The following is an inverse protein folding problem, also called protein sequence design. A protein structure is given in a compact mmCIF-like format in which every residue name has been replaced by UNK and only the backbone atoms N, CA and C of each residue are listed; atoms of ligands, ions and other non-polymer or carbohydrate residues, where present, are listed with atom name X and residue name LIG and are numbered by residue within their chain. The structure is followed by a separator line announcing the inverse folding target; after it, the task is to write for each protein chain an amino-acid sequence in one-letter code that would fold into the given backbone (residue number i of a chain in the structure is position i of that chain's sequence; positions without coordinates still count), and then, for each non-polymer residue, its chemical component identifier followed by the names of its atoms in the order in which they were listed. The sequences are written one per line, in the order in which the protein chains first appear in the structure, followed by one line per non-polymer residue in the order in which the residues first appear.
data_IF_558434870735
#
_entry.id   IF_558434870735
#
_cell.length_a   1.000
_cell.length_b   1.000
_cell.length_c   1.000
_cell.angle_alpha   90.00
_cell.angle_beta   90.00
_cell.angle_gamma   90.00
#
_symmetry.space_group_name_H-M   'P 1'
#
loop_
_entity.id
_entity.type
_entity.pdbx_description
1 polymer ?
#
# COMPACT_ATOMS: atom_id res chain seq x y z
N UNK A 1 18.80 53.98 -47.83
CA UNK A 1 18.92 53.50 -46.61
C UNK A 1 18.18 52.67 -46.76
N UNK A 2 18.06 51.18 -46.87
CA UNK A 2 17.48 50.15 -46.43
C UNK A 2 17.53 49.38 -45.25
N UNK A 3 16.68 49.23 -44.87
CA UNK A 3 15.96 48.66 -43.26
C UNK A 3 16.23 47.28 -43.23
N UNK A 4 17.35 46.42 -42.36
CA UNK A 4 16.80 44.92 -42.43
C UNK A 4 15.81 44.73 -41.20
N UNK A 5 14.98 44.05 -41.57
CA UNK A 5 14.59 43.04 -40.68
C UNK A 5 15.02 41.87 -40.48
N UNK A 6 15.28 41.31 -39.35
CA UNK A 6 15.67 40.23 -38.95
C UNK A 6 14.54 39.33 -38.71
N UNK A 7 13.96 38.16 -38.91
CA UNK A 7 13.05 36.97 -38.34
C UNK A 7 13.91 36.86 -37.31
N UNK A 8 13.72 36.47 -36.20
CA UNK A 8 14.05 35.51 -34.83
C UNK A 8 13.10 34.31 -34.84
N UNK A 9 13.81 33.07 -35.94
CA UNK A 9 12.99 31.74 -35.77
C UNK A 9 13.12 30.96 -34.31
N UNK A 10 11.68 31.03 -33.54
CA UNK A 10 11.29 30.11 -32.43
C UNK A 10 11.78 28.84 -32.62
N UNK A 11 12.78 27.67 -32.01
CA UNK A 11 13.05 26.65 -32.16
C UNK A 11 12.17 26.01 -30.94
N UNK A 12 11.10 25.91 -30.82
CA UNK A 12 10.34 24.68 -29.87
C UNK A 12 10.93 23.55 -29.79
N UNK A 13 11.69 23.56 -28.26
CA UNK A 13 11.60 22.44 -27.99
C UNK A 13 10.63 21.30 -27.33
N UNK A 14 10.10 20.28 -28.05
CA UNK A 14 9.26 19.08 -27.40
C UNK A 14 9.52 18.75 -26.58
N UNK A 15 9.60 18.87 -25.29
CA UNK A 15 9.53 17.51 -24.03
C UNK A 15 8.54 16.55 -24.17
N UNK A 16 9.44 15.14 -25.05
CA UNK A 16 8.48 14.02 -24.74
C UNK A 16 8.50 13.31 -23.42
N UNK A 17 6.98 13.31 -23.21
CA UNK A 17 6.65 12.81 -22.16
C UNK A 17 6.75 11.68 -22.27
N UNK A 18 7.75 10.47 -21.83
CA UNK A 18 7.56 9.22 -21.93
C UNK A 18 6.72 8.66 -21.44
N UNK A 19 5.35 8.22 -21.85
CA UNK A 19 4.48 7.28 -21.58
C UNK A 19 5.22 5.77 -21.14
N UNK A 20 4.88 5.72 -19.80
CA UNK A 20 5.90 4.40 -19.60
C UNK A 20 4.09 3.06 -20.12
N UNK A 21 4.34 2.59 -21.76
CA UNK A 21 3.74 2.01 -22.62
C UNK A 21 3.67 0.62 -21.11
N UNK A 22 2.58 0.44 -20.87
CA UNK A 22 2.06 -1.25 -20.27
C UNK A 22 2.32 -1.74 -22.06
N UNK A 23 3.61 -3.39 -21.37
CA UNK A 23 4.25 -3.92 -22.29
C UNK A 23 2.71 -4.57 -22.74
N UNK A 24 2.73 -4.17 -24.37
CA UNK A 24 1.71 -4.80 -25.29
C UNK A 24 2.35 -6.45 -25.51
N UNK A 25 1.33 -7.21 -24.61
CA UNK A 25 1.28 -8.38 -24.42
C UNK A 25 1.59 -9.32 -23.32
N UNK A 26 2.32 -8.46 -22.23
CA UNK A 26 1.75 -8.77 -20.74
C UNK A 26 0.26 -10.01 -20.20
N UNK A 27 0.80 -11.01 -19.51
CA UNK A 27 -0.21 -11.93 -18.69
C UNK A 27 -0.76 -11.42 -17.50
N UNK A 28 -1.66 -11.88 -17.01
CA UNK A 28 -1.94 -11.44 -15.64
C UNK A 28 -2.16 -12.37 -14.62
N UNK A 29 -1.75 -12.16 -13.23
CA UNK A 29 -2.02 -13.10 -12.41
C UNK A 29 -3.14 -12.50 -11.71
N UNK A 30 -4.17 -13.30 -11.38
CA UNK A 30 -5.31 -12.68 -10.50
C UNK A 30 -6.06 -14.04 -9.85
N UNK A 31 -7.19 -13.71 -8.90
CA UNK A 31 -7.45 -14.60 -7.90
C UNK A 31 -8.12 -13.93 -7.02
N UNK A 32 -8.19 -14.56 -5.62
CA UNK A 32 -8.77 -14.62 -4.22
C UNK A 32 -8.03 -15.07 -3.45
N UNK A 33 -7.83 -14.34 -2.16
CA UNK A 33 -7.63 -14.20 -0.87
C UNK A 33 -8.79 -15.12 0.14
N UNK A 34 -8.58 -15.76 0.60
CA UNK A 34 -10.12 -16.43 1.89
C UNK A 34 -9.08 -16.70 3.03
N UNK A 35 -10.15 -16.93 3.66
CA UNK A 35 -9.31 -17.84 4.92
C UNK A 35 -10.25 -18.47 5.37
N UNK A 36 -9.67 -19.82 6.19
CA UNK A 36 -10.50 -20.87 7.11
C UNK A 36 -10.22 -20.64 8.33
N UNK A 37 -11.48 -21.50 9.24
CA UNK A 37 -11.43 -21.15 10.39
C UNK A 37 -12.30 -20.13 10.97
N UNK A 38 -12.34 -19.95 11.89
CA UNK A 38 -12.91 -18.59 12.72
C UNK A 38 -11.97 -17.58 13.53
N UNK A 39 -11.65 -16.52 12.61
CA UNK A 39 -10.91 -15.31 12.69
C UNK A 39 -11.59 -14.94 14.52
N UNK A 40 -10.25 -14.16 14.70
CA UNK A 40 -11.21 -13.47 16.29
C UNK A 40 -11.74 -12.15 15.92
N UNK A 41 -12.76 -12.29 16.55
CA UNK A 41 -13.73 -11.10 16.21
C UNK A 41 -13.14 -9.44 16.63
N UNK A 42 -12.76 -8.95 15.71
CA UNK A 42 -12.63 -7.63 15.74
C UNK A 42 -13.61 -6.70 17.23
N UNK A 43 -12.82 -6.11 17.92
CA UNK A 43 -13.17 -5.35 18.88
C UNK A 43 -14.03 -4.21 18.73
N UNK A 44 -14.74 -3.13 18.67
CA UNK A 44 -14.79 -1.64 18.42
C UNK A 44 -13.68 -1.14 19.37
N UNK A 45 -13.32 0.38 18.57
CA UNK A 45 -12.03 0.89 19.31
C UNK A 45 -12.95 1.72 20.02
N UNK A 46 -12.13 1.63 21.56
CA UNK A 46 -12.81 2.43 22.45
C UNK A 46 -12.23 4.23 22.31
N UNK A 47 -12.94 5.14 21.88
CA UNK A 47 -12.98 6.28 21.79
C UNK A 47 -13.17 7.01 22.92
N UNK A 48 -13.36 7.06 23.94
CA UNK A 48 -13.92 7.23 25.14
C UNK A 48 -13.41 8.61 25.58
N UNK A 49 -12.17 8.67 25.37
CA UNK A 49 -11.20 9.70 25.82
C UNK A 49 -10.68 10.76 24.69
N UNK A 50 -11.24 10.31 23.51
CA UNK A 50 -10.67 11.29 21.95
C UNK A 50 -12.14 11.50 21.43
N UNK A 51 -12.91 12.76 22.11
CA UNK A 51 -14.51 13.15 21.33
C UNK A 51 -14.24 13.95 20.70
N UNK A 52 -13.23 14.07 20.17
CA UNK A 52 -12.64 14.73 18.50
C UNK A 52 -13.13 13.50 17.13
N UNK A 53 -12.57 12.96 17.93
CA UNK A 53 -12.45 11.48 16.98
C UNK A 53 -13.84 10.79 17.07
N UNK A 54 -13.95 10.63 18.16
CA UNK A 54 -15.57 9.67 17.99
C UNK A 54 -16.15 10.15 17.45
N UNK A 55 -17.00 11.35 17.43
CA UNK A 55 -18.05 12.75 16.64
C UNK A 55 -17.72 12.66 15.57
N UNK A 56 -16.33 11.71 14.86
CA UNK A 56 -16.40 11.35 13.43
C UNK A 56 -17.49 9.97 12.95
N UNK A 57 -17.56 9.13 13.67
CA UNK A 57 -18.06 7.74 13.71
C UNK A 57 -19.94 8.05 14.18
N UNK A 58 -20.80 7.24 13.60
CA UNK A 58 -22.00 7.18 14.46
C UNK A 58 -21.68 5.92 15.07
N UNK A 59 -21.13 4.92 14.59
CA UNK A 59 -20.82 3.79 15.68
C UNK A 59 -19.02 3.98 15.61
N UNK A 60 -18.53 3.35 16.85
CA UNK A 60 -17.32 3.19 17.30
C UNK A 60 -16.43 2.24 15.76
N UNK A 61 -15.48 2.43 15.06
CA UNK A 61 -14.76 1.49 13.87
C UNK A 61 -14.73 0.29 15.29
N UNK A 62 -14.39 -1.03 14.14
CA UNK A 62 -13.91 -2.22 14.96
C UNK A 62 -12.75 -2.00 14.94
N UNK A 63 -11.62 -2.37 15.50
CA UNK A 63 -10.15 -2.99 15.23
C UNK A 63 -9.71 -3.55 13.64
N UNK A 64 -8.53 -3.49 12.72
CA UNK A 64 -8.59 -3.66 11.70
C UNK A 64 -6.96 -5.12 11.55
N UNK A 65 -7.00 -5.67 12.46
CA UNK A 65 -6.20 -6.59 13.08
C UNK A 65 -6.56 -8.03 11.54
N UNK A 66 -7.80 -8.19 11.75
CA UNK A 66 -8.01 -9.28 10.88
C UNK A 66 -9.41 -9.10 10.23
N UNK A 67 -9.15 -8.63 9.36
CA UNK A 67 -11.13 -7.96 8.68
C UNK A 67 -11.58 -8.77 7.11
N UNK A 68 -12.47 -9.33 7.42
CA UNK A 68 -13.02 -10.30 6.62
C UNK A 68 -14.46 -9.77 5.89
N UNK A 69 -14.31 -10.03 4.84
CA UNK A 69 -15.50 -10.11 4.10
C UNK A 69 -16.44 -11.17 3.82
N UNK A 70 -17.44 -11.49 2.77
CA UNK A 70 -18.57 -12.42 1.86
C UNK A 70 -17.17 -13.60 1.61
N UNK A 71 -18.07 -14.37 2.01
CA UNK A 71 -17.25 -16.20 1.39
C UNK A 71 -15.94 -16.13 1.56
N UNK A 72 -15.83 -15.94 3.07
CA UNK A 72 -14.82 -16.08 3.49
C UNK A 72 -13.41 -14.98 3.03
N UNK A 73 -13.69 -14.05 2.56
CA UNK A 73 -12.56 -13.30 1.64
C UNK A 73 -11.91 -12.58 2.96
N UNK A 74 -10.10 -12.00 3.05
CA UNK A 74 -9.90 -11.97 3.44
C UNK A 74 -9.00 -10.30 2.85
N UNK A 75 -9.25 -9.08 3.99
CA UNK A 75 -8.83 -8.10 3.39
C UNK A 75 -7.68 -7.56 3.84
N UNK A 76 -6.74 -6.47 3.04
CA UNK A 76 -5.54 -5.90 3.92
C UNK A 76 -4.90 -7.07 3.35
N UNK A 77 -4.40 -8.04 2.59
CA UNK A 77 -3.40 -8.98 2.06
C UNK A 77 -2.74 -8.19 1.01
N UNK A 78 -1.71 -8.03 1.30
CA UNK A 78 -0.65 -7.36 -0.18
C UNK A 78 -0.26 -8.73 -0.84
N UNK A 79 -0.38 -8.79 -1.96
CA UNK A 79 -0.57 -9.80 -3.15
C UNK A 79 0.98 -9.12 -3.91
N UNK A 80 1.82 -9.77 -4.28
CA UNK A 80 2.88 -8.99 -4.98
C UNK A 80 3.91 -10.47 -5.58
N UNK A 81 4.66 -9.90 -6.56
CA UNK A 81 5.39 -10.68 -6.96
C UNK A 81 6.90 -10.40 -6.63
N UNK A 82 6.94 -11.43 -5.95
CA UNK A 82 8.02 -11.22 -5.05
C UNK A 82 9.63 -12.01 -5.84
N UNK A 83 9.50 -12.45 -6.30
CA UNK A 83 10.73 -13.13 -7.69
C UNK A 83 10.11 -13.05 -9.30
N UNK A 84 10.84 -12.93 -10.12
CA UNK A 84 11.16 -13.10 -11.25
C UNK A 84 10.73 -11.93 -12.36
N UNK A 85 9.77 -10.35 -10.74
CA UNK A 85 10.15 -9.02 -12.12
C UNK A 85 11.46 -8.72 -11.70
N UNK A 86 11.81 -7.49 -12.73
CA UNK A 86 12.68 -6.31 -12.13
C UNK A 86 12.53 -5.59 -11.10
N UNK A 87 13.50 -4.75 -10.85
CA UNK A 87 13.11 -3.79 -9.42
C UNK A 87 12.36 -2.53 -10.72
N UNK A 88 11.68 -1.33 -10.56
CA UNK A 88 11.10 -0.33 -11.00
C UNK A 88 11.61 0.73 -10.52
N UNK A 89 11.43 1.98 -10.98
CA UNK A 89 11.61 2.94 -10.58
C UNK A 89 9.78 3.61 -9.64
N UNK A 90 10.11 4.16 -9.16
CA UNK A 90 8.79 4.61 -7.87
C UNK A 90 8.44 5.62 -8.45
N UNK A 91 6.85 5.58 -8.79
CA UNK A 91 6.14 6.42 -9.36
C UNK A 91 6.22 7.88 -8.73
N UNK A 92 6.25 9.28 -9.73
CA UNK A 92 6.31 10.52 -9.03
C UNK A 92 5.12 10.81 -8.19
N UNK A 93 4.48 9.87 -8.11
CA UNK A 93 3.10 10.33 -6.99
C UNK A 93 3.30 10.12 -5.92
N UNK A 94 3.23 10.56 -4.78
CA UNK A 94 3.59 10.70 -3.37
C UNK A 94 2.48 9.64 -2.73
N UNK A 95 2.80 8.55 -2.20
CA UNK A 95 1.98 8.02 -1.28
C UNK A 95 1.77 8.48 -0.31
N UNK A 96 0.47 8.37 0.54
CA UNK A 96 -0.24 9.16 1.53
C UNK A 96 -0.40 7.82 2.93
N UNK A 97 -0.06 8.54 3.76
CA UNK A 97 -1.15 8.05 5.39
C UNK A 97 -1.71 9.17 6.03
N UNK A 98 -2.80 9.22 6.22
CA UNK A 98 -3.45 9.78 6.53
C UNK A 98 -3.86 9.33 8.26
N UNK A 99 -3.67 10.15 8.82
CA UNK A 99 -4.37 10.21 10.66
C UNK A 99 -5.80 10.94 10.43
N UNK A 100 -6.51 10.15 10.75
CA UNK A 100 -8.06 10.60 10.44
C UNK A 100 -8.83 9.53 11.31
N UNK A 101 -9.78 10.37 12.20
CA UNK A 101 -10.53 9.37 13.07
C UNK A 101 -9.94 9.18 14.14
N UNK A 102 -8.98 9.07 14.39
CA UNK A 102 -8.28 8.42 15.48
C UNK A 102 -7.74 7.05 14.56
N UNK A 103 -7.22 6.85 13.34
CA UNK A 103 -6.80 5.58 12.67
C UNK A 103 -5.89 5.98 11.22
N UNK A 104 -5.12 4.96 10.75
CA UNK A 104 -3.89 5.05 10.06
C UNK A 104 -4.69 4.40 8.98
N UNK A 105 -5.26 5.19 7.75
CA UNK A 105 -6.16 5.43 6.40
C UNK A 105 -4.32 5.33 4.99
N UNK A 106 -4.78 4.33 4.49
CA UNK A 106 -5.06 3.22 4.67
C UNK A 106 -4.40 2.78 5.77
N UNK A 107 -4.65 1.34 6.61
CA UNK A 107 -4.42 0.44 7.31
C UNK A 107 -3.03 -0.57 6.72
N UNK A 108 -3.25 -0.91 5.82
CA UNK A 108 -1.85 -1.30 4.82
C UNK A 108 -1.57 -0.32 3.54
N UNK A 109 -0.45 0.06 3.37
CA UNK A 109 -0.28 1.40 2.33
C UNK A 109 1.24 0.72 2.14
N UNK A 110 0.92 0.04 0.81
CA UNK A 110 1.84 -0.61 -0.25
C UNK A 110 2.65 0.63 -1.24
N UNK A 111 3.77 0.60 -1.25
CA UNK A 111 4.08 2.04 -2.12
C UNK A 111 5.93 1.82 -2.14
N UNK A 112 6.40 1.77 -3.28
CA UNK A 112 7.25 1.88 -3.90
C UNK A 112 8.91 2.29 -3.15
N UNK A 113 10.15 1.40 -3.32
CA UNK A 113 11.30 1.85 -2.57
C UNK A 113 11.77 3.11 -3.72
N UNK A 114 11.94 4.29 -2.60
CA UNK A 114 12.63 5.39 -2.83
C UNK A 114 11.28 6.60 -3.39
N UNK A 115 9.82 6.03 -3.29
CA UNK A 115 8.60 6.59 -3.71
C UNK A 115 8.28 7.78 -2.53
N UNK A 116 8.22 8.84 -2.62
CA UNK A 116 8.17 9.55 -1.55
C UNK A 116 6.86 9.21 -0.63
N UNK A 117 7.25 8.89 0.27
CA UNK A 117 5.61 9.10 1.64
C UNK A 117 5.13 10.31 2.03
N UNK A 118 4.02 10.40 2.07
CA UNK A 118 3.65 11.97 2.96
C UNK A 118 2.81 11.34 3.81
N UNK A 119 2.86 11.65 5.41
CA UNK A 119 1.81 11.49 6.43
C UNK A 119 1.27 13.19 6.96
N UNK A 120 0.04 12.72 7.27
CA UNK A 120 -0.89 13.85 7.27
C UNK A 120 -1.62 13.50 8.26
N UNK A 121 -1.77 14.90 9.43
CA UNK A 121 -2.83 14.68 10.60
C UNK A 121 -4.54 15.47 10.00
N UNK A 122 -5.31 14.45 10.09
CA UNK A 122 -6.39 15.28 10.16
C UNK A 122 -7.54 15.59 11.24
N UNK A 123 -6.80 14.76 12.11
CA UNK A 123 -7.50 15.05 13.41
C UNK A 123 -7.16 16.34 14.16
N UNK A 124 -8.21 16.43 15.08
CA UNK A 124 -7.93 17.64 16.55
C UNK A 124 -6.88 16.95 17.50
N UNK A 125 -6.29 15.93 17.44
CA UNK A 125 -5.78 15.57 18.30
C UNK A 125 -4.34 15.27 18.01
N UNK A 126 -3.24 14.89 18.79
CA UNK A 126 -1.80 14.78 18.34
C UNK A 126 -1.77 13.18 18.14
N UNK A 127 -1.57 12.78 17.24
CA UNK A 127 -0.78 11.49 17.02
C UNK A 127 0.68 10.97 16.80
N UNK A 128 1.28 10.24 16.76
CA UNK A 128 2.77 10.26 16.26
C UNK A 128 2.67 8.72 15.34
N UNK A 129 3.61 9.07 14.54
CA UNK A 129 3.86 7.76 13.77
C UNK A 129 5.49 7.30 13.55
N UNK A 130 5.34 5.88 14.26
CA UNK A 130 6.37 5.10 14.84
C UNK A 130 6.42 3.55 13.06
N UNK A 131 6.76 3.74 12.40
CA UNK A 131 7.59 2.88 11.54
C UNK A 131 8.97 1.90 12.45
N UNK A 132 8.11 0.75 12.66
CA UNK A 132 8.92 -0.07 13.09
C UNK A 132 9.99 -1.30 12.72
N UNK A 133 10.62 -0.07 11.90
CA UNK A 133 11.65 -0.85 10.73
C UNK A 133 12.69 -1.54 10.88
N UNK A 134 12.83 -2.94 10.48
CA UNK A 134 14.44 -3.47 11.04
C UNK A 134 15.32 -3.74 9.94
N UNK A 135 15.11 -2.78 9.04
CA UNK A 135 16.02 -3.22 7.39
C UNK A 135 16.41 -1.80 6.90
N UNK A 136 15.22 -0.87 7.00
CA UNK A 136 15.31 0.91 6.92
C UNK A 136 15.54 1.31 8.10
N UNK A 137 15.51 2.77 8.51
CA UNK A 137 15.88 3.48 9.70
C UNK A 137 14.49 3.08 10.51
N UNK A 138 14.66 2.86 11.54
CA UNK A 138 12.97 3.32 12.83
C UNK A 138 13.35 4.37 12.76
N UNK A 139 11.96 4.90 13.23
CA UNK A 139 11.78 6.53 13.54
C UNK A 139 10.70 6.80 14.44
N UNK A 140 10.44 7.20 15.18
CA UNK A 140 9.26 7.92 15.84
C UNK A 140 9.14 9.65 15.93
N UNK A 141 8.04 10.07 15.21
CA UNK A 141 7.70 11.60 15.42
C UNK A 141 6.15 11.77 15.83
N UNK A 142 6.01 12.63 16.51
CA UNK A 142 4.99 13.17 16.88
C UNK A 142 4.41 13.92 16.01
N UNK A 143 2.99 13.94 15.71
CA UNK A 143 2.51 15.21 14.75
C UNK A 143 1.52 15.84 15.43
N UNK A 144 1.33 16.73 15.69
CA UNK A 144 0.00 17.49 16.58
C UNK A 144 -0.87 18.26 15.19
N UNK A 145 -1.88 18.28 15.37
CA UNK A 145 -3.05 18.80 14.66
C UNK A 145 -2.60 20.36 14.05
N UNK A 146 -2.73 20.34 12.64
CA UNK A 146 -2.19 21.83 11.75
C UNK A 146 -0.97 21.76 11.71
N UNK A 147 -0.31 20.77 11.98
CA UNK A 147 1.50 20.63 11.34
C UNK A 147 1.80 20.21 10.01
N UNK A 148 2.85 20.57 9.06
CA UNK A 148 2.90 20.32 8.11
C UNK A 148 3.09 18.44 7.90
N UNK A 149 2.41 18.06 6.73
CA UNK A 149 3.06 16.53 6.36
C UNK A 149 4.49 16.53 6.32
N UNK A 150 4.42 15.08 7.45
CA UNK A 150 5.83 14.49 7.27
C UNK A 150 6.33 13.86 6.00
N UNK A 151 7.49 14.36 5.70
CA UNK A 151 7.97 13.70 4.59
C UNK A 151 9.22 12.71 4.76
N UNK A 152 9.00 11.53 4.14
CA UNK A 152 9.92 10.26 4.24
C UNK A 152 10.31 9.46 2.79
N UNK A 153 11.00 8.81 3.13
CA UNK A 153 11.37 7.16 2.35
C UNK A 153 12.14 5.97 2.71
N UNK A 154 11.77 4.94 2.04
CA UNK A 154 12.34 3.89 2.26
C UNK A 154 13.44 3.53 0.96
N UNK A 155 14.85 3.38 1.35
CA UNK A 155 15.44 2.85 0.03
C UNK A 155 15.79 1.03 0.61
N UNK A 156 14.73 0.52 0.99
CA UNK A 156 14.86 -1.44 1.07
C UNK A 156 13.31 -1.47 1.00
N UNK A 157 13.43 -2.45 0.31
CA UNK A 157 12.15 -3.36 0.50
C UNK A 157 11.86 -3.84 1.86
N UNK A 158 10.79 -4.18 2.60
CA UNK A 158 10.49 -4.06 3.92
C UNK A 158 8.88 -4.10 4.00
N UNK A 159 8.37 -5.09 5.13
CA UNK A 159 7.19 -4.82 5.51
C UNK A 159 6.79 -4.55 6.83
N UNK A 160 7.04 -3.03 7.01
CA UNK A 160 6.91 -2.49 8.26
C UNK A 160 5.80 -1.78 8.96
N UNK A 161 5.62 -3.34 10.39
CA UNK A 161 4.76 -2.57 10.97
C UNK A 161 4.93 -0.78 11.72
N UNK A 162 3.83 -0.27 11.60
CA UNK A 162 3.08 1.40 12.39
C UNK A 162 2.48 1.37 13.40
N UNK A 163 3.06 1.68 14.19
CA UNK A 163 2.21 2.01 15.50
C UNK A 163 2.28 4.32 15.78
N UNK A 164 0.75 3.82 16.53
CA UNK A 164 0.96 4.75 17.18
C UNK A 164 1.52 4.62 18.86
N UNK A 165 2.35 5.66 19.26
CA UNK A 165 2.90 5.54 20.81
C UNK A 165 1.16 6.34 22.00
N UNK A 166 0.48 6.80 21.56
CA UNK A 166 -0.78 7.47 22.30
C UNK A 166 -1.45 6.45 22.08
N UNK A 167 -2.13 6.20 20.57
CA UNK A 167 -3.15 5.48 20.61
C UNK A 167 -2.94 4.15 20.09
N UNK A 168 -2.73 3.03 21.30
CA UNK A 168 -2.83 1.87 21.44
C UNK A 168 -3.85 1.11 20.05
N UNK A 169 -4.67 1.34 19.54
CA UNK A 169 -5.36 0.75 17.99
C UNK A 169 -4.62 1.24 17.38
N UNK A 170 -4.22 2.90 17.29
CA UNK A 170 -3.19 3.04 15.89
C UNK A 170 -2.35 2.36 15.40
N UNK A 171 -2.52 1.06 14.42
CA UNK A 171 -1.74 0.43 14.04
C UNK A 171 -1.67 0.06 12.73
N UNK A 172 -0.34 -0.21 11.78
CA UNK A 172 -0.69 -0.73 10.48
C UNK A 172 0.58 -1.20 9.72
N UNK A 173 0.52 -1.41 8.64
CA UNK A 173 1.37 -1.80 7.37
C UNK A 173 2.11 -1.18 6.74
N UNK A 174 3.26 -0.85 6.21
CA UNK A 174 4.01 -0.04 5.42
C UNK A 174 4.64 -1.26 4.73
N UNK A 175 4.37 -1.49 2.91
CA UNK A 175 4.48 -2.10 2.40
C UNK A 175 5.64 -1.93 1.29
N UNK A 176 6.77 -2.00 1.61
CA UNK A 176 7.86 -1.17 0.49
C UNK A 176 8.36 -2.22 -0.49
N UNK A 177 7.60 -1.90 -1.70
CA UNK A 177 7.97 -2.73 -2.80
C UNK A 177 8.89 -2.29 -3.71
N UNK A 178 9.52 -3.34 -4.57
CA UNK A 178 10.80 -2.98 -5.16
C UNK A 178 10.47 -2.86 -6.85
N UNK A 179 8.74 -2.84 -7.21
CA UNK A 179 7.84 -2.51 -8.47
C UNK A 179 6.52 -2.61 -8.06
N UNK A 180 5.94 -2.00 -9.26
CA UNK A 180 4.62 -2.32 -9.43
C UNK A 180 3.48 -2.96 -9.29
N UNK A 181 4.18 -4.30 -9.37
CA UNK A 181 3.57 -5.58 -9.64
C UNK A 181 3.08 -5.54 -8.01
N UNK A 182 2.39 -5.06 -7.74
CA UNK A 182 1.55 -5.55 -6.07
C UNK A 182 0.00 -4.74 -6.07
N UNK A 183 -0.61 -5.88 -5.51
CA UNK A 183 -2.20 -5.36 -5.36
C UNK A 183 -2.62 -5.47 -3.46
N UNK A 184 -3.59 -4.79 -3.33
CA UNK A 184 -4.08 -4.50 -1.90
C UNK A 184 -5.60 -5.36 -1.85
N UNK A 185 -5.92 -6.09 -1.27
CA UNK A 185 -7.29 -7.25 -1.19
C UNK A 185 -8.24 -6.28 -0.84
N UNK A 186 -9.38 -6.03 -1.29
CA UNK A 186 -10.66 -5.24 -0.65
C UNK A 186 -11.45 -6.63 -0.26
N UNK A 187 -12.44 -5.69 0.36
CA UNK A 187 -13.70 -6.60 0.86
C UNK A 187 -14.18 -8.21 0.08
N UNK A 188 -13.92 -7.71 -0.90
CA UNK A 188 -14.32 -9.25 -1.77
C UNK A 188 -13.19 -10.47 -1.82
N UNK A 189 -11.95 -10.08 -1.33
CA UNK A 189 -10.73 -10.67 -0.94
C UNK A 189 -9.83 -10.62 -2.90
N UNK A 190 -10.09 -10.32 -3.74
CA UNK A 190 -9.59 -10.39 -4.59
C UNK A 190 -8.54 -9.30 -5.02
N UNK A 191 -7.58 -9.67 -5.75
CA UNK A 191 -6.86 -8.79 -6.40
C UNK A 191 -6.23 -9.19 -8.18
N UNK A 192 -5.43 -8.62 -8.54
CA UNK A 192 -5.17 -8.65 -10.18
C UNK A 192 -3.46 -8.12 -10.38
N UNK A 193 -2.51 -8.48 -10.70
CA UNK A 193 -1.34 -8.24 -11.04
C UNK A 193 -1.01 -8.34 -12.47
N UNK A 194 -1.17 -7.09 -13.22
CA UNK A 194 -1.45 -7.19 -14.63
C UNK A 194 0.06 -6.99 -15.31
N UNK A 195 -0.11 -6.72 -16.82
CA UNK A 195 1.18 -6.71 -17.32
C UNK A 195 2.30 -7.12 -16.81
N UNK A 196 2.80 -8.55 -17.21
CA UNK A 196 3.80 -9.16 -16.44
C UNK A 196 4.28 -10.12 -18.02
N UNK A 197 5.46 -9.81 -18.49
CA UNK A 197 6.20 -10.08 -19.65
C UNK A 197 6.26 -11.79 -19.44
N UNK A 198 6.18 -12.58 -20.67
CA UNK A 198 6.80 -13.92 -20.43
C UNK A 198 7.52 -14.22 -19.62
N UNK A 199 7.45 -15.12 -18.61
CA UNK A 199 8.47 -16.03 -17.50
C UNK A 199 7.89 -16.31 -16.61
N UNK A 200 8.88 -16.99 -15.56
CA UNK A 200 8.69 -17.57 -14.69
C UNK A 200 8.68 -16.49 -12.73
N UNK A 201 7.40 -16.44 -12.19
CA UNK A 201 7.70 -15.73 -10.96
C UNK A 201 6.48 -16.27 -9.78
N UNK A 202 7.12 -15.91 -8.73
CA UNK A 202 6.69 -16.10 -7.52
C UNK A 202 5.67 -15.34 -6.81
N UNK A 203 4.47 -15.33 -7.06
CA UNK A 203 3.24 -14.52 -6.68
C UNK A 203 3.24 -15.05 -4.90
N UNK A 204 3.95 -13.64 -3.68
CA UNK A 204 3.45 -13.70 -2.64
C UNK A 204 2.19 -13.08 -2.01
N UNK A 205 1.72 -13.95 -0.90
CA UNK A 205 0.28 -13.28 -0.15
C UNK A 205 1.00 -12.90 1.00
N UNK A 206 1.28 -11.61 1.77
CA UNK A 206 1.17 -11.42 2.97
C UNK A 206 0.17 -10.79 3.87
N UNK A 207 -0.12 -11.47 4.79
CA UNK A 207 -0.83 -10.50 6.06
C UNK A 207 0.05 -10.42 7.44
N UNK A 208 -0.37 -9.29 7.86
CA UNK A 208 0.08 -8.86 9.16
C UNK A 208 0.16 -9.96 10.62
N UNK A 209 -1.28 -10.42 10.22
CA UNK A 209 -1.31 -11.54 11.66
C UNK A 209 -1.20 -13.06 11.08
N UNK A 210 -0.94 -13.35 9.56
CA UNK A 210 -1.10 -14.96 9.06
C UNK A 210 0.78 -15.35 8.66
N UNK A 211 1.38 -13.81 8.37
CA UNK A 211 2.59 -14.16 7.87
C UNK A 211 2.11 -13.92 6.06
N UNK A 212 3.48 -15.24 5.38
CA UNK A 212 3.59 -15.20 3.76
C UNK A 212 2.71 -16.64 3.76
N UNK A 213 2.36 -16.35 2.20
CA UNK A 213 2.17 -17.20 1.50
C UNK A 213 2.85 -17.64 -0.09
N UNK A 214 3.20 -18.20 -0.49
CA UNK A 214 3.84 -18.40 -1.69
C UNK A 214 3.71 -19.20 -3.01
N UNK A 215 3.48 -18.79 -4.15
CA UNK A 215 3.18 -19.85 -5.22
C UNK A 215 3.78 -19.10 -6.41
N UNK A 216 4.44 -20.72 -7.18
CA UNK A 216 5.12 -20.06 -8.43
C UNK A 216 4.11 -19.98 -9.87
N UNK A 217 4.42 -19.16 -10.38
CA UNK A 217 3.39 -19.05 -11.97
C UNK A 217 4.48 -18.77 -12.97
N UNK A 218 3.78 -19.26 -14.39
CA UNK A 218 4.46 -19.02 -15.73
C UNK A 218 4.01 -18.35 -16.55
N UNK A 219 4.28 -17.33 -16.67
CA UNK A 219 3.29 -16.21 -18.40
C UNK A 219 3.97 -16.96 -19.03
N UNK A 220 3.39 -17.40 -20.59
CA UNK A 220 3.50 -17.41 -22.19
C UNK A 220 3.29 -16.29 -22.77
N UNK A 221 2.60 -15.62 -22.11
CA UNK A 221 1.96 -14.41 -23.55
C UNK A 221 0.95 -13.47 -22.55
N UNK A 222 -0.02 -13.29 -23.05
CA UNK A 222 -1.12 -12.45 -22.86
C UNK A 222 -2.00 -13.30 -21.77
N UNK A 223 -1.98 -14.24 -21.57
CA UNK A 223 -2.80 -15.56 -20.83
C UNK A 223 -3.12 -14.54 -19.32
N UNK A 224 -4.04 -14.60 -18.47
CA UNK A 224 -4.41 -14.83 -17.00
C UNK A 224 -4.67 -16.03 -16.35
N UNK A 225 -3.68 -15.71 -15.79
CA UNK A 225 -3.19 -16.86 -14.52
C UNK A 225 -4.22 -16.67 -12.91
N UNK A 226 -4.90 -18.21 -12.75
CA UNK A 226 -5.50 -17.96 -11.60
C UNK A 226 -4.42 -18.35 -10.70
N UNK A 227 -4.81 -17.66 -9.17
CA UNK A 227 -3.95 -18.03 -8.40
C UNK A 227 -4.92 -17.45 -6.99
N UNK A 228 -4.83 -18.61 -5.72
CA UNK A 228 -5.56 -18.18 -4.65
C UNK A 228 -5.05 -18.66 -3.68
N UNK A 229 -5.40 -17.95 -2.48
CA UNK A 229 -4.46 -18.30 -1.21
C UNK A 229 -5.74 -18.28 -0.32
N UNK A 230 -5.40 -19.14 0.76
CA UNK A 230 -5.79 -19.62 2.05
C UNK A 230 -5.82 -19.69 3.18
N UNK A 231 -5.54 -18.57 3.78
CA UNK A 231 -4.92 -18.71 5.29
C UNK A 231 -5.81 -19.36 6.11
N UNK A 232 -5.10 -19.28 7.10
CA UNK A 232 -5.91 -20.39 8.15
C UNK A 232 -5.84 -19.13 9.52
N UNK A 233 -7.16 -19.01 9.51
CA UNK A 233 -7.31 -18.54 11.15
C UNK A 233 -6.34 -18.72 12.20
N UNK A 234 -6.29 -18.15 13.09
CA UNK A 234 -5.02 -18.38 14.12
C UNK A 234 -6.51 -18.61 15.38
N UNK A 235 -6.49 -20.16 15.95
CA UNK A 235 -7.21 -19.98 17.27
C UNK A 235 -7.01 -18.75 18.09
N UNK A 236 -8.33 -18.78 18.94
CA UNK A 236 -8.50 -17.62 19.38
C UNK A 236 -8.02 -17.98 21.38
#
# INVERSE_FOLDING_TARGET
MRTKQAFIAGVAILAAATMTSAVPGGGTVSGKVTYEGTPAKQKPIDMSKEPSCAKQYATPPPTETVVTGPNNALENVVVYISAGAPDEPPPSQAAVLAQKGCRYLPHVLAFQVNQELKITNEDQTSHNIHPLAKINREWNKSQPPGTPPISDKYDKMEFIPVKCNVHPWMHGTFAVMKNSHYSITGADGGFTLPDLPPGKYTVTAFHESYGDQTQEVSIAGSETKSVNFVFKAKPY
#
